data_IF_002163868185
#
_entry.id   IF_002163868185
#
_cell.length_a   1.000
_cell.length_b   1.000
_cell.length_c   1.000
_cell.angle_alpha   90.00
_cell.angle_beta   90.00
_cell.angle_gamma   90.00
#
_symmetry.space_group_name_H-M   'P 1'
#
loop_
_entity.id
_entity.type
_entity.pdbx_description
1 polymer ?
#
# COMPACT_ATOMS: atom_id res chain seq x y z
N UNK A 1 8.21 28.74 5.49
CA UNK A 1 8.16 27.58 3.88
C UNK A 1 7.84 26.53 3.87
N UNK A 2 6.47 26.36 3.80
CA UNK A 2 6.03 24.92 3.98
C UNK A 2 6.81 24.08 2.82
N UNK A 3 7.55 22.59 3.40
CA UNK A 3 8.32 22.27 2.62
C UNK A 3 7.50 20.60 2.36
N UNK A 4 7.03 20.13 0.84
CA UNK A 4 6.76 18.56 0.49
C UNK A 4 7.63 17.95 0.98
N UNK A 5 7.95 16.65 1.52
CA UNK A 5 8.90 15.53 1.66
C UNK A 5 8.11 14.53 1.47
N UNK A 6 8.77 13.45 0.20
CA UNK A 6 8.34 12.41 -0.28
C UNK A 6 9.64 10.97 0.47
N UNK A 7 8.67 10.25 0.84
CA UNK A 7 9.58 9.14 0.82
C UNK A 7 8.70 7.86 0.60
N UNK A 8 9.81 7.56 -0.90
CA UNK A 8 9.16 6.51 -1.67
C UNK A 8 10.20 5.54 -2.26
N UNK A 9 10.62 4.24 -2.01
CA UNK A 9 9.79 3.63 -1.08
C UNK A 9 10.46 4.12 -0.08
N UNK A 10 8.59 3.78 1.33
CA UNK A 10 8.98 2.80 2.75
C UNK A 10 9.61 2.02 2.97
N UNK A 11 11.14 1.90 3.53
CA UNK A 11 11.52 0.40 3.56
C UNK A 11 11.46 -0.43 4.79
N UNK A 12 11.92 -1.89 4.80
CA UNK A 12 11.84 -2.96 5.86
C UNK A 12 9.96 -2.83 6.31
N UNK A 13 9.07 -2.54 4.80
CA UNK A 13 7.50 -3.07 5.26
C UNK A 13 7.45 -4.59 4.06
N UNK A 14 6.27 -4.91 3.81
CA UNK A 14 5.53 -5.42 3.29
C UNK A 14 5.23 -4.64 1.85
N UNK A 15 5.35 -4.81 1.05
CA UNK A 15 4.63 -4.15 -0.19
C UNK A 15 5.39 -2.91 -0.62
N UNK A 16 4.54 -2.09 -1.28
CA UNK A 16 5.21 -0.29 -1.86
C UNK A 16 4.13 0.19 -1.27
N UNK A 17 4.91 1.15 -0.97
CA UNK A 17 4.54 2.32 0.40
C UNK A 17 5.01 3.70 -0.31
N UNK A 18 4.50 4.54 -0.45
CA UNK A 18 4.64 5.84 -0.62
C UNK A 18 4.34 6.70 0.72
N UNK A 19 5.23 7.68 1.61
CA UNK A 19 4.20 8.57 2.36
C UNK A 19 4.67 9.97 1.73
N UNK A 20 4.10 10.72 1.63
CA UNK A 20 4.21 12.35 1.59
C UNK A 20 3.55 12.61 2.50
N UNK A 21 4.94 14.04 3.13
CA UNK A 21 4.38 14.93 4.16
C UNK A 21 4.97 16.55 4.00
N UNK A 22 3.99 17.11 4.23
CA UNK A 22 4.02 18.79 4.64
C UNK A 22 4.69 18.98 6.23
N UNK A 23 5.89 19.89 6.01
CA UNK A 23 6.28 20.13 6.86
C UNK A 23 6.37 21.51 7.29
N UNK A 24 6.16 22.30 7.96
CA UNK A 24 6.42 23.42 8.97
C UNK A 24 6.99 23.75 10.15
N UNK A 25 7.61 24.77 10.09
CA UNK A 25 8.29 24.84 11.62
C UNK A 25 8.93 23.39 12.58
N UNK A 26 9.58 23.02 11.42
CA UNK A 26 9.65 21.58 11.83
C UNK A 26 9.02 20.42 12.16
N UNK A 27 7.56 20.51 12.06
CA UNK A 27 6.40 19.64 12.43
C UNK A 27 5.99 19.08 11.05
N UNK A 28 5.31 17.31 11.20
CA UNK A 28 4.37 17.34 9.82
C UNK A 28 3.15 18.40 10.28
N UNK A 29 2.70 19.28 9.24
CA UNK A 29 1.44 19.48 9.02
C UNK A 29 -0.03 18.79 8.62
N UNK A 30 0.53 18.09 7.51
CA UNK A 30 -0.63 17.35 6.60
C UNK A 30 0.71 15.95 5.96
N UNK A 31 -0.31 14.83 5.93
CA UNK A 31 0.44 13.75 5.20
C UNK A 31 -0.43 12.64 4.54
N UNK A 32 0.06 12.08 3.79
CA UNK A 32 -0.86 10.99 2.39
C UNK A 32 -0.28 9.76 2.61
N UNK A 33 -0.70 8.49 2.95
CA UNK A 33 -0.30 7.38 2.19
C UNK A 33 -1.16 7.26 1.06
N UNK A 34 -0.09 6.06 0.40
CA UNK A 34 -0.97 5.84 -0.91
C UNK A 34 0.33 4.41 -1.24
N UNK A 35 -0.64 3.40 -1.18
CA UNK A 35 -0.11 2.35 -1.76
C UNK A 35 0.08 2.15 -3.35
N UNK A 36 1.56 1.58 -3.88
CA UNK A 36 1.79 2.28 -5.47
C UNK A 36 1.77 0.78 -6.22
N UNK A 37 0.88 -0.34 -5.52
CA UNK A 37 0.74 -1.77 -6.46
C UNK A 37 -0.77 -2.18 -6.13
N UNK A 38 -1.32 -2.62 -7.34
CA UNK A 38 -2.90 -3.33 -7.14
C UNK A 38 -2.38 -4.92 -7.86
N UNK A 39 -3.20 -5.65 -7.27
CA UNK A 39 -3.17 -6.68 -8.57
C UNK A 39 -4.47 -7.47 -8.93
N UNK A 40 -5.66 -6.87 -8.13
CA UNK A 40 -6.96 -7.14 -8.09
C UNK A 40 -7.05 -8.81 -8.17
N UNK A 41 -6.88 -8.98 -6.75
CA UNK A 41 -7.32 -10.92 -6.26
C UNK A 41 -8.85 -11.06 -6.40
N UNK A 42 -9.62 -9.86 -5.91
CA UNK A 42 -10.71 -10.29 -5.86
C UNK A 42 -11.48 -10.49 -7.07
N UNK A 43 -11.14 -9.32 -8.25
CA UNK A 43 -11.51 -9.93 -9.86
C UNK A 43 -11.05 -11.12 -10.15
N UNK A 44 -10.08 -11.19 -9.70
CA UNK A 44 -9.47 -12.94 -9.79
C UNK A 44 -10.46 -14.18 -9.83
N UNK A 45 -10.67 -13.93 -8.79
CA UNK A 45 -11.47 -14.72 -8.07
C UNK A 45 -13.11 -14.69 -8.20
N UNK A 46 -13.69 -13.96 -9.35
CA UNK A 46 -15.03 -13.97 -9.97
C UNK A 46 -14.97 -14.75 -10.79
N UNK A 47 -16.17 -15.91 -10.51
CA UNK A 47 -16.45 -16.91 -11.42
C UNK A 47 -15.98 -18.16 -11.25
N UNK A 48 -14.80 -18.27 -10.02
CA UNK A 48 -14.19 -19.79 -9.82
C UNK A 48 -15.19 -20.03 -8.55
N UNK A 49 -14.94 -21.37 -8.20
CA UNK A 49 -15.93 -22.52 -7.24
C UNK A 49 -15.62 -21.73 -5.70
N UNK A 50 -16.30 -21.74 -5.07
CA UNK A 50 -16.01 -20.98 -3.44
C UNK A 50 -14.90 -21.81 -3.01
N UNK A 51 -14.97 -23.21 -3.01
CA UNK A 51 -13.77 -24.40 -2.30
C UNK A 51 -12.65 -24.04 -2.90
N UNK A 52 -12.32 -23.30 -3.77
CA UNK A 52 -10.70 -23.06 -4.13
C UNK A 52 -10.41 -21.99 -3.42
N UNK A 53 -11.16 -20.60 -3.34
CA UNK A 53 -10.66 -19.48 -3.38
C UNK A 53 -9.93 -19.42 -1.99
N UNK A 54 -9.42 -20.15 -0.92
CA UNK A 54 -8.38 -20.11 0.00
C UNK A 54 -7.15 -20.03 -1.11
N UNK A 55 -6.98 -21.01 -1.55
CA UNK A 55 -5.49 -21.10 -2.16
C UNK A 55 -5.22 -20.02 -2.99
N UNK A 56 -6.01 -19.51 -3.62
CA UNK A 56 -5.88 -18.11 -4.13
C UNK A 56 -5.76 -16.92 -3.42
N UNK A 57 -6.93 -16.97 -2.24
CA UNK A 57 -5.94 -15.59 -1.09
C UNK A 57 -4.97 -15.73 -0.14
N UNK A 58 -4.41 -17.03 0.14
CA UNK A 58 -3.41 -17.11 0.64
C UNK A 58 -2.13 -16.46 0.26
N UNK A 59 -2.03 -15.63 -1.27
CA UNK A 59 -1.38 -15.62 -1.69
C UNK A 59 -1.55 -13.97 -1.72
N UNK A 60 -2.69 -13.23 -1.44
CA UNK A 60 -2.50 -12.20 -0.87
C UNK A 60 -1.42 -11.11 0.10
N UNK A 61 -1.12 -11.62 1.12
CA UNK A 61 0.48 -11.68 1.68
C UNK A 61 1.06 -12.61 2.09
N UNK A 62 2.58 -13.10 2.09
CA UNK A 62 2.97 -14.27 2.57
C UNK A 62 4.53 -13.96 3.25
N UNK A 63 4.39 -12.66 3.84
CA UNK A 63 4.78 -12.51 5.08
C UNK A 63 4.54 -12.30 6.12
#
# INVERSE_FOLDING_TARGET
MSKRIVVDPVTRIEGHLRIDCEVDGGKVTNAWSSGQMWRGIEVILKGRDPRDAWLFVQRFCGV
#
